data_IF_155745514867
#
_entry.id   IF_155745514867
#
_cell.length_a   1.000
_cell.length_b   1.000
_cell.length_c   1.000
_cell.angle_alpha   90.00
_cell.angle_beta   90.00
_cell.angle_gamma   90.00
#
_symmetry.space_group_name_H-M   'P 1'
#
loop_
_entity.id
_entity.type
_entity.pdbx_description
1 polymer ?
#
# COMPACT_ATOMS: atom_id res chain seq x y z
N UNK A 1 15.29 3.82 1.60
CA UNK A 1 14.15 4.75 1.34
C UNK A 1 12.92 4.82 2.02
N UNK A 2 12.55 5.43 2.89
CA UNK A 2 11.58 5.42 3.48
C UNK A 2 10.27 6.64 2.13
N UNK A 3 9.75 5.78 2.50
CA UNK A 3 8.28 6.27 1.41
C UNK A 3 7.07 6.33 2.25
N UNK A 4 6.28 7.62 2.81
CA UNK A 4 5.02 8.02 3.83
C UNK A 4 4.20 8.69 2.74
N UNK A 5 2.58 8.15 3.37
CA UNK A 5 1.76 9.09 2.31
C UNK A 5 0.80 9.12 3.38
N UNK A 6 -0.47 10.10 3.22
CA UNK A 6 -1.43 10.07 4.27
C UNK A 6 -2.94 9.77 3.36
N UNK A 7 -2.49 9.03 1.91
CA UNK A 7 -3.56 9.13 1.00
C UNK A 7 -3.74 7.53 0.67
N UNK A 8 -4.27 6.52 0.77
CA UNK A 8 -4.57 5.27 0.16
C UNK A 8 -4.26 4.90 -1.24
N UNK A 9 -3.59 4.43 -1.27
CA UNK A 9 -3.24 3.41 -2.81
C UNK A 9 -4.41 3.18 -3.66
N UNK A 10 -4.82 3.69 -4.79
CA UNK A 10 -5.28 2.55 -5.87
C UNK A 10 -5.23 1.79 -6.10
N UNK A 11 -6.22 0.44 -6.24
CA UNK A 11 -5.66 -0.50 -6.45
C UNK A 11 -4.76 -1.44 -7.29
N UNK A 12 -5.41 -0.97 -8.84
CA UNK A 12 -4.79 -1.10 -10.50
C UNK A 12 -3.69 -0.44 -10.43
N UNK A 13 -3.96 1.06 -9.83
CA UNK A 13 -2.15 1.66 -9.89
C UNK A 13 -1.41 1.02 -9.63
N UNK A 14 -1.58 0.82 -8.15
CA UNK A 14 -0.51 0.00 -7.22
C UNK A 14 0.12 -1.73 -7.66
N UNK A 15 -0.78 -2.09 -8.79
CA UNK A 15 -0.76 -3.30 -9.17
C UNK A 15 0.44 -2.96 -10.32
N UNK A 16 -0.37 -1.61 -11.09
CA UNK A 16 0.94 -1.31 -12.26
C UNK A 16 1.93 -0.88 -12.28
N UNK A 17 2.18 -0.08 -10.69
CA UNK A 17 3.76 0.35 -10.21
C UNK A 17 4.67 -0.48 -10.16
N UNK A 18 3.60 -1.61 -9.11
CA UNK A 18 4.53 -2.82 -8.92
C UNK A 18 5.29 -3.44 -10.15
N UNK A 19 4.85 -3.52 -11.17
CA UNK A 19 5.22 -4.44 -12.23
C UNK A 19 6.45 -3.71 -12.94
N UNK A 20 6.72 -2.64 -12.33
CA UNK A 20 7.32 -1.45 -12.97
C UNK A 20 8.68 -1.50 -11.89
N UNK A 21 8.78 -2.01 -10.50
CA UNK A 21 9.85 -1.57 -9.22
C UNK A 21 10.62 -2.99 -9.99
N UNK A 22 12.05 -2.45 -10.04
CA UNK A 22 12.54 -3.25 -10.24
C UNK A 22 13.79 -3.20 -9.02
N UNK A 23 15.01 -3.97 -9.24
CA UNK A 23 16.05 -4.59 -8.56
C UNK A 23 16.35 -3.97 -6.97
N UNK A 24 14.77 -3.95 -6.18
CA UNK A 24 14.23 -4.03 -5.00
C UNK A 24 14.91 -5.57 -4.40
N UNK A 25 15.31 -5.43 -3.23
CA UNK A 25 15.99 -6.60 -2.48
C UNK A 25 15.06 -6.84 -1.29
N UNK A 26 14.57 -5.74 -0.61
CA UNK A 26 13.43 -5.98 0.24
C UNK A 26 13.18 -4.80 0.41
N UNK A 27 11.33 -5.05 0.81
CA UNK A 27 10.70 -4.11 1.16
C UNK A 27 9.33 -4.48 1.90
N UNK A 28 9.43 -3.23 3.13
CA UNK A 28 8.65 -3.90 4.55
C UNK A 28 7.75 -2.32 5.10
N UNK A 29 6.79 -2.50 5.55
CA UNK A 29 6.14 -1.76 6.17
C UNK A 29 4.45 -1.97 6.01
N UNK A 30 3.30 -0.60 6.22
CA UNK A 30 2.64 -1.00 5.71
C UNK A 30 1.70 -0.08 5.82
N UNK A 31 0.56 -0.30 4.87
CA UNK A 31 -0.58 0.48 3.59
C UNK A 31 -1.66 0.70 3.75
N UNK A 32 -1.82 1.46 3.27
CA UNK A 32 -3.72 1.59 3.21
C UNK A 32 -3.92 1.63 1.24
N UNK A 33 -5.48 0.74 1.90
CA UNK A 33 -5.43 0.26 0.04
C UNK A 33 -7.02 1.02 -0.45
N UNK A 34 -7.22 1.17 -1.25
CA UNK A 34 -8.57 2.18 -1.06
C UNK A 34 -9.98 1.05 -1.33
N UNK A 35 -9.66 0.10 -1.79
CA UNK A 35 -11.03 -0.76 -1.99
C UNK A 35 -10.73 -1.35 -0.67
N UNK A 36 -10.01 -1.44 0.24
CA UNK A 36 -10.14 -2.16 1.70
C UNK A 36 -9.61 -0.80 2.55
N UNK A 37 -10.68 0.18 2.86
CA UNK A 37 -10.59 1.59 3.46
C UNK A 37 -10.56 1.08 5.05
N UNK A 38 -11.23 0.36 5.48
CA UNK A 38 -10.69 -0.24 6.94
C UNK A 38 -9.32 -0.79 7.85
N UNK A 39 -8.80 -1.31 6.51
CA UNK A 39 -7.55 -1.86 6.78
C UNK A 39 -6.18 -1.11 6.59
N UNK A 40 -5.18 -1.63 7.73
CA UNK A 40 -3.84 -1.03 7.38
C UNK A 40 -3.19 -2.57 7.27
N UNK A 41 -2.76 -2.72 6.04
CA UNK A 41 -2.62 -3.82 5.33
C UNK A 41 -0.85 -3.84 5.00
N UNK A 42 -0.06 -5.10 5.56
CA UNK A 42 1.36 -5.46 5.81
C UNK A 42 2.14 -5.43 4.34
N UNK A 43 2.87 -4.49 4.02
CA UNK A 43 3.91 -4.71 3.12
C UNK A 43 4.75 -5.67 3.60
N UNK A 44 5.28 -7.19 2.85
CA UNK A 44 6.24 -7.61 3.54
C UNK A 44 7.04 -8.20 1.66
N UNK A 45 7.90 -7.90 1.64
CA UNK A 45 9.06 -8.44 0.31
C UNK A 45 10.60 -8.34 0.99
N UNK A 46 10.80 -9.96 0.13
CA UNK A 46 12.33 -10.66 0.35
C UNK A 46 12.59 -10.93 -1.25
N UNK A 47 13.58 -10.06 -2.02
CA UNK A 47 13.84 -10.64 -3.45
C UNK A 47 12.55 -10.61 -3.87
N UNK A 48 12.48 -11.23 -4.95
CA UNK A 48 11.05 -11.20 -5.84
C UNK A 48 9.60 -11.72 -5.15
N UNK A 49 9.65 -12.45 -3.86
CA UNK A 49 8.61 -12.66 -3.64
C UNK A 49 7.48 -11.74 -2.39
N UNK A 50 6.92 -10.81 -3.01
CA UNK A 50 6.08 -9.26 -2.31
C UNK A 50 4.45 -10.20 -1.74
N UNK A 51 4.46 -9.97 -0.41
CA UNK A 51 2.81 -10.61 0.27
C UNK A 51 2.53 -9.52 0.42
N UNK A 52 0.64 -9.14 0.62
CA UNK A 52 0.54 -8.62 1.41
C UNK A 52 -0.70 -9.01 2.33
N UNK A 53 -0.92 -8.92 3.73
CA UNK A 53 -0.94 -9.71 4.74
C UNK A 53 -2.51 -8.24 5.42
N UNK A 54 -3.76 -8.54 5.72
CA UNK A 54 -4.49 -7.97 7.10
C UNK A 54 -3.46 -7.31 8.36
N UNK A 55 -3.22 -6.57 8.37
CA UNK A 55 -2.56 -6.33 9.71
C UNK A 55 -3.37 -5.97 10.88
N UNK A 56 -4.11 -4.80 10.86
CA UNK A 56 -4.82 -4.20 11.92
C UNK A 56 -6.38 -3.13 11.37
N UNK A 57 -7.64 -3.21 12.14
CA UNK A 57 -8.21 -1.80 11.30
C UNK A 57 -7.64 -0.58 12.22
N UNK A 58 -8.19 0.34 11.19
CA UNK A 58 -7.41 1.75 11.25
C UNK A 58 -8.32 2.23 13.14
N UNK A 59 -9.45 1.44 12.74
CA UNK A 59 -10.12 1.93 14.22
C UNK A 59 -9.68 1.26 15.64
N UNK A 60 -8.70 0.65 15.37
CA UNK A 60 -8.16 -0.12 16.52
C UNK A 60 -6.69 0.52 16.86
N UNK A 61 -5.96 1.70 16.09
CA UNK A 61 -4.87 1.94 16.02
C UNK A 61 -5.02 3.32 16.34
N UNK A 62 -3.86 4.08 17.97
CA UNK A 62 -3.76 5.42 17.85
C UNK A 62 -3.31 6.24 16.50
N UNK A 63 -3.54 5.54 15.66
CA UNK A 63 -2.92 6.98 14.60
C UNK A 63 -4.06 7.23 13.50
N UNK A 64 -4.06 7.93 12.86
CA UNK A 64 -4.44 8.03 11.30
C UNK A 64 -4.18 7.40 10.22
N UNK A 65 -5.04 6.77 9.76
CA UNK A 65 -4.72 6.27 8.33
C UNK A 65 -4.17 6.54 7.30
N UNK A 66 -2.92 6.02 6.86
CA UNK A 66 -1.55 6.27 6.22
C UNK A 66 -0.95 4.80 5.49
N UNK A 67 0.50 5.34 5.16
CA UNK A 67 1.61 4.02 4.98
C UNK A 67 2.61 4.91 5.67
N UNK A 68 3.61 4.07 5.83
CA UNK A 68 4.98 4.00 5.57
C UNK A 68 5.53 2.36 5.40
N UNK A 69 6.16 3.10 3.84
CA UNK A 69 6.94 1.55 3.74
C UNK A 69 8.84 2.00 3.27
N UNK A 70 9.71 0.96 4.06
CA UNK A 70 11.17 0.82 3.44
C UNK A 70 11.50 0.12 2.70
N UNK A 71 11.91 0.87 1.59
CA UNK A 71 12.61 -0.05 0.67
C UNK A 71 14.21 0.01 0.75
N UNK A 72 14.77 -1.24 0.37
CA UNK A 72 16.08 -1.22 0.19
C UNK A 72 16.40 -2.46 -0.67
N UNK A 73 17.30 -1.86 -1.47
CA UNK A 73 18.19 -1.93 -2.61
C UNK A 73 19.46 -1.62 -3.17
N UNK A 74 20.36 -2.65 -3.73
CA UNK A 74 21.44 -1.72 -4.09
C UNK A 74 21.45 -0.99 -5.36
N UNK A 75 22.60 -0.05 -5.33
CA UNK A 75 21.95 1.05 -6.54
C UNK A 75 19.97 1.50 -6.77
N UNK A 76 19.37 1.63 -5.91
CA UNK A 76 18.35 1.58 -6.15
C UNK A 76 17.96 3.22 -6.42
N UNK A 77 17.13 3.32 -7.99
CA UNK A 77 16.67 4.39 -8.54
C UNK A 77 15.79 5.01 -7.11
N UNK A 78 15.80 5.86 -6.34
CA UNK A 78 14.79 6.49 -5.13
C UNK A 78 13.80 7.35 -6.09
N UNK A 79 14.32 8.39 -6.99
CA UNK A 79 13.62 9.42 -7.57
C UNK A 79 12.37 8.58 -7.89
N UNK A 80 12.97 7.66 -8.73
CA UNK A 80 11.72 6.62 -9.38
C UNK A 80 10.90 5.58 -9.08
N UNK A 81 11.52 5.03 -7.97
CA UNK A 81 10.61 4.63 -6.89
C UNK A 81 9.77 5.20 -6.46
N UNK A 82 9.64 6.61 -5.92
CA UNK A 82 8.82 7.10 -5.32
C UNK A 82 7.64 7.86 -6.06
N UNK A 83 8.47 7.99 -7.44
CA UNK A 83 7.46 8.82 -8.83
C UNK A 83 6.04 7.75 -8.86
N UNK A 84 6.83 6.13 -9.09
CA UNK A 84 6.15 5.37 -9.45
C UNK A 84 4.92 4.72 -8.23
N UNK A 85 5.18 4.96 -6.61
CA UNK A 85 4.37 5.07 -5.45
C UNK A 85 3.41 6.20 -5.68
N UNK A 86 3.75 7.83 -5.70
CA UNK A 86 3.12 8.47 -5.65
C UNK A 86 2.26 8.63 -6.70
N UNK A 87 2.12 8.07 -7.97
CA UNK A 87 1.31 7.53 -9.07
C UNK A 87 0.37 6.82 -8.80
N UNK A 88 0.39 5.75 -7.53
CA UNK A 88 -0.14 4.86 -7.82
C UNK A 88 -1.39 5.73 -6.30
N UNK A 89 -0.63 6.74 -5.75
CA UNK A 89 -1.76 7.05 -4.66
C UNK A 89 -3.43 8.18 -5.19
N UNK A 90 -4.51 8.19 -4.75
CA UNK A 90 -5.73 8.68 -4.63
C UNK A 90 -5.10 9.89 -5.42
N UNK A 91 -6.14 10.60 -6.31
CA UNK A 91 -6.32 11.96 -6.37
C UNK A 91 -7.40 12.51 -5.77
N UNK A 92 -7.13 14.19 -5.59
CA UNK A 92 -7.97 14.95 -4.78
C UNK A 92 -9.50 14.51 -5.02
N UNK A 93 -10.08 14.43 -6.38
CA UNK A 93 -11.45 13.95 -6.70
C UNK A 93 -11.57 12.48 -5.99
N UNK A 94 -10.51 11.99 -6.21
CA UNK A 94 -11.00 10.42 -5.39
C UNK A 94 -10.98 10.15 -4.55
N UNK A 95 -10.25 11.08 -3.42
CA UNK A 95 -10.25 10.79 -2.38
C UNK A 95 -11.48 11.65 -2.30
N UNK A 96 -12.19 13.02 -2.25
CA UNK A 96 -13.07 13.34 -2.46
C UNK A 96 -14.31 12.51 -2.25
N UNK A 97 -14.50 11.73 -3.48
CA UNK A 97 -15.41 10.53 -3.83
C UNK A 97 -15.61 9.58 -2.22
N UNK A 98 -14.31 9.76 -1.30
CA UNK A 98 -14.89 9.20 -0.32
C UNK A 98 -14.75 7.35 -0.72
N UNK A 99 -15.15 6.36 1.05
CA UNK A 99 -14.70 5.10 0.82
C UNK A 99 -15.98 4.17 0.71
N UNK A 100 -16.77 4.92 0.68
CA UNK A 100 -18.60 4.31 -0.75
C UNK A 100 -17.56 3.86 -1.97
N UNK A 101 -17.06 4.98 -2.82
CA UNK A 101 -16.90 5.12 -4.27
C UNK A 101 -15.57 3.77 -4.25
N UNK A 102 -14.76 3.93 -3.43
CA UNK A 102 -13.42 3.67 -3.62
C UNK A 102 -13.98 1.69 -3.24
N UNK A 103 -14.68 1.42 -2.30
CA UNK A 103 -14.93 -0.14 -2.40
C UNK A 103 -15.88 -0.65 -3.75
N UNK A 104 -15.71 0.00 -4.67
CA UNK A 104 -16.27 -0.33 -6.05
C UNK A 104 -14.90 -0.59 -7.47
N UNK A 105 -13.58 -0.17 -6.84
CA UNK A 105 -12.75 -0.05 -7.76
C UNK A 105 -12.13 -1.94 -7.84
N UNK A 106 -11.15 -1.87 -9.21
CA UNK A 106 -11.01 -3.25 -9.07
C UNK A 106 -10.23 -3.32 -8.06
N UNK A 107 -10.02 -4.85 -7.71
CA UNK A 107 -9.03 -5.01 -6.41
C UNK A 107 -8.37 -6.41 -7.24
N UNK A 108 -6.98 -6.24 -7.90
CA UNK A 108 -6.00 -7.25 -8.57
C UNK A 108 -5.55 -8.08 -7.32
N UNK A 109 -5.56 -7.78 -6.20
CA UNK A 109 -4.71 -8.37 -4.83
C UNK A 109 -5.59 -9.49 -4.40
N UNK A 110 -4.80 -10.87 -3.97
CA UNK A 110 -5.97 -11.45 -3.35
C UNK A 110 -6.55 -11.09 -2.03
N UNK A 111 -7.03 -11.99 -1.46
CA UNK A 111 -8.20 -11.89 -0.31
C UNK A 111 -7.06 -11.73 0.93
N UNK A 112 -6.87 -10.33 1.42
CA UNK A 112 -5.84 -10.79 2.82
C UNK A 112 -6.82 -11.50 3.90
N UNK A 113 -6.05 -12.88 4.63
CA UNK A 113 -6.88 -13.58 5.69
C UNK A 113 -7.41 -12.66 6.57
N UNK A 114 -8.52 -13.13 7.44
CA UNK A 114 -8.47 -12.13 9.03
C UNK A 114 -7.32 -11.69 9.49
N UNK A 115 -8.07 -9.92 9.96
CA UNK A 115 -7.05 -8.97 10.26
C UNK A 115 -6.37 -9.99 12.00
N UNK A 116 -5.39 -10.46 12.50
CA UNK A 116 -4.90 -10.65 13.01
C UNK A 116 -5.26 -10.23 14.49
N UNK A 117 -6.17 -10.55 15.16
CA UNK A 117 -6.88 -10.04 16.58
C UNK A 117 -5.85 -10.55 17.82
N UNK A 118 -4.88 -9.46 17.89
CA UNK A 118 -3.49 -10.22 19.43
C UNK A 118 -5.07 -9.78 20.38
N UNK A 119 -5.87 -11.29 20.96
CA UNK A 119 -6.40 -10.66 22.04
C UNK A 119 -5.74 -10.54 23.24
#
# INVERSE_FOLDING_TARGET
MTFTAERPFHPERLEAALAQLQRLLRSKGFFWLASRPDLAAIWSQAGPNLTFEAGAYWSALDMPPGQELVFIGIKLDRPHVRDLLNSALLTDVELDAGPQAWLRYPDPFPHWGAAHEHA
#
